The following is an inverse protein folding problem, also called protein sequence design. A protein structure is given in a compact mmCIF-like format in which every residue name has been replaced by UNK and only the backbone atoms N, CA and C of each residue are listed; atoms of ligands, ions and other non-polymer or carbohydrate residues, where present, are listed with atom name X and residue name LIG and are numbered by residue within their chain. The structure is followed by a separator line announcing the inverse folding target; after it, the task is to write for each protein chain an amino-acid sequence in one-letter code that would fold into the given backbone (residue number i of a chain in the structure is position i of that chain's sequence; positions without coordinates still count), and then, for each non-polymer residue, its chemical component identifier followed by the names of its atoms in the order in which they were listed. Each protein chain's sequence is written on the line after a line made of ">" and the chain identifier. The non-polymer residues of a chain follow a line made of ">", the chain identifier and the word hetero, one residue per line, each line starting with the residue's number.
data_IF_272478568873
#
_entry.id   IF_272478568873
#
_cell.length_a   1.000
_cell.length_b   1.000
_cell.length_c   1.000
_cell.angle_alpha   90.00
_cell.angle_beta   90.00
_cell.angle_gamma   90.00
#
_symmetry.space_group_name_H-M   'P 1'
#
loop_
_entity.id
_entity.type
_entity.pdbx_description
1 polymer ?
#
# COMPACT_ATOMS: atom_id res chain seq x y z
N UNK A 1 -25.88 -0.52 -14.27
CA UNK A 1 -24.40 0.08 -12.75
C UNK A 1 -23.77 0.83 -13.25
N UNK A 2 -23.74 2.37 -13.44
CA UNK A 2 -22.84 3.51 -13.95
C UNK A 2 -21.67 2.95 -13.03
N UNK A 3 -20.91 2.70 -13.66
CA UNK A 3 -19.28 3.00 -13.54
C UNK A 3 -18.89 4.30 -12.31
N UNK A 4 -18.40 3.88 -11.29
CA UNK A 4 -18.10 5.19 -10.80
C UNK A 4 -17.09 5.95 -11.49
N UNK A 5 -16.76 7.18 -11.89
CA UNK A 5 -15.89 7.88 -12.55
C UNK A 5 -14.74 7.76 -11.26
N UNK A 6 -13.96 7.30 -11.41
CA UNK A 6 -12.60 7.08 -10.45
C UNK A 6 -11.82 8.15 -11.34
N UNK A 7 -10.70 9.04 -10.31
CA UNK A 7 -10.26 9.93 -10.93
C UNK A 7 -9.12 9.10 -11.59
N UNK A 8 -8.03 9.02 -12.99
CA UNK A 8 -7.47 8.09 -13.64
C UNK A 8 -5.96 8.78 -13.48
N UNK A 9 -4.95 8.22 -12.41
CA UNK A 9 -3.80 8.67 -12.33
C UNK A 9 -3.02 7.62 -12.93
N UNK A 10 -3.23 6.76 -13.41
CA UNK A 10 -2.15 5.28 -13.99
C UNK A 10 -1.35 5.91 -14.90
N UNK A 11 -0.17 5.11 -15.00
CA UNK A 11 0.85 5.51 -15.84
C UNK A 11 1.58 6.65 -15.15
N UNK A 12 1.12 7.95 -14.40
CA UNK A 12 1.84 9.37 -13.75
C UNK A 12 2.46 8.54 -13.49
N UNK A 13 3.34 10.12 -13.40
CA UNK A 13 4.79 9.84 -12.42
C UNK A 13 4.63 11.04 -11.22
N UNK A 14 4.91 10.86 -10.26
CA UNK A 14 5.03 11.75 -8.60
C UNK A 14 6.34 11.53 -7.95
N UNK A 15 6.96 11.59 -8.80
CA UNK A 15 8.19 10.68 -8.07
C UNK A 15 8.91 12.45 -7.69
N UNK A 16 8.88 11.82 -5.83
CA UNK A 16 9.52 12.99 -4.78
C UNK A 16 8.66 14.18 -4.83
N UNK A 17 7.04 13.68 -5.68
CA UNK A 17 6.52 14.74 -5.18
C UNK A 17 5.86 15.15 -3.63
N UNK A 18 5.30 16.22 -3.45
CA UNK A 18 4.69 16.11 -2.11
C UNK A 18 3.05 16.27 -2.27
N UNK A 19 2.62 15.35 -1.60
CA UNK A 19 1.29 14.55 -1.83
C UNK A 19 0.83 14.14 -0.20
N UNK A 20 1.07 15.10 0.90
CA UNK A 20 1.05 14.91 2.15
C UNK A 20 -0.78 15.02 2.48
N UNK A 21 -1.45 14.60 3.01
CA UNK A 21 -2.77 14.30 2.85
C UNK A 21 -3.61 14.58 1.75
N UNK A 22 -2.93 14.63 0.68
CA UNK A 22 -3.54 14.30 -0.65
C UNK A 22 -5.05 12.86 -0.82
N UNK A 23 -5.81 13.57 -1.11
CA UNK A 23 -7.22 12.23 -1.61
C UNK A 23 -7.02 11.68 -2.87
N UNK A 24 -6.83 10.31 -2.70
CA UNK A 24 -6.85 8.83 -4.24
C UNK A 24 -7.71 8.18 -4.01
N UNK A 25 -8.88 8.63 -2.84
CA UNK A 25 -9.60 7.42 -2.49
C UNK A 25 -10.53 6.63 -4.11
N UNK A 26 -10.46 5.56 -3.50
CA UNK A 26 -10.97 4.86 -4.94
C UNK A 26 -10.20 4.63 -6.39
N UNK A 27 -9.15 5.68 -6.27
CA UNK A 27 -8.61 6.18 -7.54
C UNK A 27 -8.04 5.30 -8.59
N UNK A 28 -7.53 5.00 -9.74
CA UNK A 28 -6.95 4.47 -10.59
C UNK A 28 -5.64 4.69 -10.77
N UNK A 29 -4.68 4.08 -9.83
CA UNK A 29 -3.10 3.98 -10.07
C UNK A 29 -2.56 3.50 -10.63
N UNK A 30 -3.08 2.61 -11.02
CA UNK A 30 -2.16 1.49 -11.63
C UNK A 30 -1.31 2.03 -12.15
N UNK A 31 -0.15 1.24 -12.24
CA UNK A 31 1.28 1.52 -12.77
C UNK A 31 1.85 3.28 -12.57
N UNK A 32 1.40 3.27 -11.53
CA UNK A 32 1.67 4.92 -11.23
C UNK A 32 2.79 4.96 -10.75
N UNK A 33 3.82 5.96 -10.92
CA UNK A 33 5.53 5.97 -9.79
C UNK A 33 5.33 6.86 -8.99
N UNK A 34 5.14 6.84 -8.19
CA UNK A 34 5.73 7.61 -6.76
C UNK A 34 6.87 7.32 -5.84
N UNK A 35 7.94 6.94 -6.49
CA UNK A 35 8.86 6.56 -5.90
C UNK A 35 9.55 8.14 -5.13
N UNK A 36 10.15 7.55 -4.30
CA UNK A 36 10.51 8.79 -3.45
C UNK A 36 9.50 9.97 -2.60
N UNK A 37 8.33 9.98 -3.43
CA UNK A 37 7.15 10.84 -2.78
C UNK A 37 6.88 10.94 -1.37
N UNK A 38 6.14 12.26 -1.05
CA UNK A 38 5.54 12.29 0.30
C UNK A 38 4.28 12.20 0.26
N UNK A 39 3.65 10.83 1.05
CA UNK A 39 2.24 10.56 0.91
C UNK A 39 1.54 10.92 2.55
N UNK A 40 2.51 11.18 3.62
CA UNK A 40 1.94 11.05 4.72
C UNK A 40 0.30 11.81 4.90
N UNK A 41 -0.32 10.77 5.56
CA UNK A 41 -1.62 11.27 5.69
C UNK A 41 -2.87 10.96 4.10
N UNK A 42 -1.92 10.67 3.63
CA UNK A 42 -3.00 10.46 2.13
C UNK A 42 -3.70 9.31 2.12
N UNK A 43 -4.80 10.02 1.88
CA UNK A 43 -5.94 8.71 1.80
C UNK A 43 -6.26 7.67 0.39
N UNK A 44 -5.86 6.96 0.50
CA UNK A 44 -5.68 5.67 -0.73
C UNK A 44 -6.63 4.70 -0.11
N UNK A 45 -7.66 5.07 0.67
CA UNK A 45 -8.43 3.86 0.57
C UNK A 45 -9.25 3.37 -0.55
N UNK A 46 -9.56 1.96 -0.65
CA UNK A 46 -10.17 1.70 -1.93
C UNK A 46 -9.45 1.47 -3.65
N UNK A 47 -8.26 2.47 -3.46
CA UNK A 47 -7.57 2.62 -4.50
C UNK A 47 -6.66 1.25 -5.42
N UNK A 48 -6.98 1.22 -6.56
CA UNK A 48 -6.17 0.52 -7.28
C UNK A 48 -5.06 0.93 -7.53
N UNK A 49 -4.07 0.17 -7.01
CA UNK A 49 -2.34 0.63 -7.03
C UNK A 49 -2.14 -0.78 -7.79
N UNK A 50 -2.12 -1.38 -8.42
CA UNK A 50 -1.43 -2.38 -9.52
C UNK A 50 -0.78 -2.20 -10.06
N UNK A 51 0.27 -3.08 -10.01
CA UNK A 51 1.70 -2.90 -10.60
C UNK A 51 2.54 -1.35 -10.30
N UNK A 52 2.11 -0.50 -9.42
CA UNK A 52 2.29 0.89 -9.15
C UNK A 52 3.67 0.66 -7.81
N UNK A 53 4.34 1.87 -8.36
CA UNK A 53 5.94 1.90 -7.68
C UNK A 53 5.89 2.76 -6.37
N UNK A 54 6.00 2.34 -5.16
CA UNK A 54 6.56 3.17 -3.99
C UNK A 54 7.95 3.01 -3.23
N UNK A 55 8.52 3.11 -4.42
CA UNK A 55 10.13 2.90 -3.54
C UNK A 55 10.39 4.05 -2.76
N UNK A 56 10.86 3.41 -1.75
CA UNK A 56 11.20 4.77 -0.71
C UNK A 56 10.19 5.51 -0.16
N UNK A 57 9.24 5.68 -0.57
CA UNK A 57 7.80 6.68 -0.37
C UNK A 57 7.74 7.22 1.08
N UNK A 58 7.52 7.90 1.58
CA UNK A 58 6.31 8.50 2.93
C UNK A 58 5.04 7.83 2.63
N UNK A 59 4.89 6.83 3.35
CA UNK A 59 3.04 6.73 3.75
C UNK A 59 3.10 6.49 5.10
N UNK A 60 3.77 7.26 5.93
CA UNK A 60 3.62 7.18 7.51
C UNK A 60 1.56 7.77 7.70
N UNK A 61 1.08 6.78 8.22
CA UNK A 61 -0.69 7.36 8.71
C UNK A 61 -1.72 7.15 7.79
N UNK A 62 -0.64 7.20 6.41
CA UNK A 62 -1.74 7.33 4.96
C UNK A 62 -2.93 5.88 5.07
N UNK A 63 -4.17 6.36 4.71
CA UNK A 63 -4.80 5.27 4.72
C UNK A 63 -5.31 4.31 3.36
N UNK A 64 -5.06 2.79 3.67
CA UNK A 64 -4.43 2.03 2.59
C UNK A 64 -5.81 0.90 2.40
N UNK A 65 -7.13 1.14 3.28
CA UNK A 65 -8.18 -0.17 3.63
C UNK A 65 -8.27 -0.11 2.35
N UNK A 66 -8.33 -1.86 1.84
CA UNK A 66 -8.96 -2.18 0.76
C UNK A 66 -8.42 -1.91 -0.26
N UNK A 67 -6.91 -1.13 -0.44
CA UNK A 67 -6.62 -0.76 -1.61
C UNK A 67 -5.79 -2.27 -2.41
N UNK A 68 -5.82 -2.35 -3.61
CA UNK A 68 -5.26 -3.02 -4.13
C UNK A 68 -4.12 -3.21 -4.54
N UNK A 69 -2.80 -3.73 -4.07
CA UNK A 69 -2.03 -3.20 -3.93
C UNK A 69 -0.89 -4.49 -4.89
N UNK A 70 -1.72 -5.38 -5.44
CA UNK A 70 -1.19 -6.72 -6.14
C UNK A 70 -0.13 -5.97 -7.15
N UNK A 71 1.00 -6.94 -7.00
CA UNK A 71 2.65 -6.70 -7.85
C UNK A 71 3.23 -5.01 -7.21
N UNK A 72 2.97 -4.45 -6.62
CA UNK A 72 3.33 -2.92 -6.85
C UNK A 72 4.69 -2.78 -5.62
N UNK A 73 5.16 -2.35 -5.67
CA UNK A 73 6.93 -1.78 -5.51
C UNK A 73 6.70 -1.01 -4.13
N UNK A 74 7.06 -1.70 -2.98
CA UNK A 74 7.05 -0.76 -1.54
C UNK A 74 8.45 -0.67 -1.07
N UNK A 75 9.54 -1.29 -1.37
CA UNK A 75 10.98 -1.41 -1.11
C UNK A 75 11.28 0.19 -0.38
N UNK A 76 11.49 -0.27 0.88
CA UNK A 76 11.65 0.90 1.82
C UNK A 76 11.34 1.97 1.76
N UNK A 77 9.78 1.42 1.71
CA UNK A 77 8.86 2.78 2.14
C UNK A 77 8.51 2.80 3.51
N UNK A 78 7.68 3.95 3.74
CA UNK A 78 7.73 4.31 5.24
C UNK A 78 6.05 4.15 5.42
N UNK A 79 5.64 2.51 6.23
CA UNK A 79 4.27 2.73 6.47
C UNK A 79 3.92 2.55 7.98
N UNK A 80 4.84 3.54 8.77
CA UNK A 80 3.99 3.67 10.48
C UNK A 80 3.36 4.45 10.57
N UNK A 81 2.46 3.71 11.52
CA UNK A 81 0.79 3.91 11.82
C UNK A 81 0.22 4.24 10.41
N UNK A 82 0.47 3.58 9.13
CA UNK A 82 -0.66 3.18 8.34
C UNK A 82 -1.61 2.09 8.50
N UNK A 83 -3.17 2.26 7.58
CA UNK A 83 -3.78 1.69 7.94
C UNK A 83 -3.75 0.40 6.39
N UNK A 84 -3.94 -0.57 6.83
CA UNK A 84 -3.30 -1.81 5.59
C UNK A 84 -4.67 -2.69 5.89
N UNK A 85 -5.90 -2.33 6.40
CA UNK A 85 -6.83 -3.53 6.17
C UNK A 85 -7.30 -4.00 5.41
N UNK A 86 -7.88 -4.96 4.79
CA UNK A 86 -8.39 -5.71 3.71
C UNK A 86 -7.69 -5.07 2.50
N UNK A 87 -6.14 -5.11 2.70
CA UNK A 87 -5.69 -4.40 1.53
C UNK A 87 -4.78 -5.81 1.05
N UNK A 88 -5.09 -5.77 -0.23
CA UNK A 88 -4.88 -7.26 -1.46
C UNK A 88 -3.00 -6.86 -1.65
N UNK A 89 -2.04 -7.77 -1.48
CA UNK A 89 -0.58 -7.72 -1.59
C UNK A 89 -0.04 -8.70 -2.47
N UNK A 90 -1.01 -9.92 -3.18
CA UNK A 90 -0.46 -10.63 -4.00
C UNK A 90 0.47 -10.08 -5.24
N UNK A 91 1.80 -10.90 -4.71
CA UNK A 91 3.06 -10.80 -5.38
C UNK A 91 3.35 -8.78 -5.45
N UNK A 92 3.02 -8.29 -4.31
CA UNK A 92 3.33 -7.45 -3.87
C UNK A 92 5.23 -6.97 -3.12
N UNK A 93 5.69 -6.14 -3.24
CA UNK A 93 7.39 -6.16 -3.06
C UNK A 93 7.63 -5.49 -1.64
N UNK A 94 7.70 -6.04 -0.02
CA UNK A 94 7.96 -5.08 1.13
C UNK A 94 9.07 -4.91 1.34
N UNK A 95 9.98 -5.51 0.95
CA UNK A 95 11.24 -5.64 1.11
C UNK A 95 11.95 -4.37 1.93
N UNK A 96 12.80 -4.39 2.96
CA UNK A 96 13.33 -2.88 3.58
C UNK A 96 11.84 -2.32 4.37
N UNK A 97 10.86 -2.33 3.68
CA UNK A 97 9.22 -1.54 4.42
C UNK A 97 9.53 -1.27 5.96
N UNK A 98 9.14 -0.21 6.70
CA UNK A 98 9.12 -0.07 8.04
C UNK A 98 7.66 0.70 8.11
N UNK A 99 6.97 -0.70 9.05
CA UNK A 99 5.29 -0.66 9.18
C UNK A 99 5.66 -0.67 10.70
N UNK A 100 5.62 0.23 11.43
CA UNK A 100 5.74 0.23 13.05
C UNK A 100 4.47 0.49 13.42
N UNK A 101 3.34 -0.47 14.04
CA UNK A 101 1.98 0.11 14.09
C UNK A 101 1.63 0.17 13.05
N UNK A 102 1.46 -0.45 11.94
CA UNK A 102 0.55 -0.13 11.06
C UNK A 102 0.04 -1.77 11.17
N UNK A 103 -1.60 -1.26 10.35
CA UNK A 103 -2.57 -2.00 10.91
C UNK A 103 -2.77 -3.22 9.27
N UNK A 104 -2.58 -4.36 9.86
CA UNK A 104 -2.47 -5.31 8.57
C UNK A 104 -3.79 -6.49 8.93
N UNK A 105 -5.20 -6.29 9.49
CA UNK A 105 -5.77 -6.68 9.93
C UNK A 105 -6.54 -6.73 8.69
N UNK A 106 -6.92 -8.27 8.30
CA UNK A 106 -7.72 -9.02 6.95
C UNK A 106 -6.73 -8.91 5.73
N UNK A 107 -5.32 -8.18 5.85
CA UNK A 107 -4.72 -8.16 4.01
C UNK A 107 -4.03 -9.35 3.85
N UNK A 108 -3.54 -10.16 2.93
CA UNK A 108 -2.93 -11.20 2.70
C UNK A 108 -1.55 -11.13 2.93
N UNK A 109 -1.00 -10.25 3.26
CA UNK A 109 0.53 -10.41 3.48
C UNK A 109 1.60 -11.11 3.14
N UNK A 110 1.11 -12.33 3.50
CA UNK A 110 1.39 -13.35 3.31
C UNK A 110 2.31 -13.92 1.70
N UNK A 111 1.23 -13.07 1.01
CA UNK A 111 1.48 -13.37 -0.56
C UNK A 111 2.19 -12.55 -1.08
N UNK A 112 2.67 -11.62 0.09
CA UNK A 112 3.72 -10.50 -0.67
C UNK A 112 4.98 -11.12 -0.60
N UNK A 113 6.14 -10.26 -1.54
CA UNK A 113 7.78 -10.98 -0.79
C UNK A 113 7.96 -9.67 0.07
N UNK A 114 8.86 -10.11 1.50
CA UNK A 114 9.07 -9.66 2.31
C UNK A 114 10.62 -9.78 3.54
N UNK A 115 10.80 -8.96 4.23
CA UNK A 115 11.94 -9.25 4.91
C UNK A 115 11.20 -10.32 6.44
N UNK A 116 12.55 -11.23 6.43
CA UNK A 116 11.97 -12.29 7.32
C UNK A 116 11.60 -11.42 8.73
N UNK A 117 12.17 -10.83 9.35
CA UNK A 117 11.58 -9.68 10.56
C UNK A 117 10.20 -9.12 10.54
N UNK A 118 10.12 -8.90 9.18
CA UNK A 118 8.24 -8.45 9.08
C UNK A 118 7.65 -9.96 9.08
N UNK A 119 7.73 -10.58 8.52
CA UNK A 119 6.82 -11.59 8.25
C UNK A 119 6.57 -12.35 9.74
N UNK A 120 7.93 -12.46 9.99
CA UNK A 120 7.42 -12.76 11.67
C UNK A 120 6.79 -12.02 12.53
N UNK A 121 7.39 -10.78 12.97
CA UNK A 121 6.03 -9.83 13.62
C UNK A 121 4.70 -9.47 12.72
N UNK A 122 4.50 -9.53 11.32
CA UNK A 122 3.12 -9.92 11.13
C UNK A 122 2.44 -10.76 11.33
N UNK A 123 2.99 -12.34 11.51
CA UNK A 123 2.26 -13.77 11.47
C UNK A 123 1.81 -13.88 13.04
N UNK A 124 2.87 -13.23 14.30
CA UNK A 124 2.74 -12.92 15.92
C UNK A 124 1.37 -12.16 15.82
N UNK A 125 1.15 -11.11 15.25
CA UNK A 125 0.21 -10.03 15.17
C UNK A 125 -1.15 -10.07 14.68
N UNK A 126 -0.95 -10.48 13.35
CA UNK A 126 -2.35 -10.94 12.48
C UNK A 126 -1.95 -12.41 11.30
N UNK A 127 -2.66 -13.28 12.21
CA UNK A 127 -1.90 -14.82 12.13
C UNK A 127 -2.94 -15.10 10.45
N UNK A 128 -2.58 -15.94 9.93
CA UNK A 128 -3.18 -16.05 8.78
C UNK A 128 -4.53 -16.63 9.22
N UNK A 129 -5.40 -16.63 8.45
CA UNK A 129 -6.45 -17.64 9.06
C UNK A 129 -6.27 -19.24 8.31
N UNK A 130 -6.47 -19.93 9.38
CA UNK A 130 -6.42 -21.30 8.98
C UNK A 130 -7.45 -21.78 7.80
N UNK A 131 -7.32 -21.81 6.36
CA UNK A 131 -8.33 -22.01 5.61
C UNK A 131 -9.91 -22.04 6.01
N UNK A 132 -10.65 -21.64 5.55
CA UNK A 132 -12.05 -21.97 4.87
C UNK A 132 -12.15 -22.79 3.92
#
# INVERSE_FOLDING_TARGET
>A
MSEEVREDFSFQSFIGADLADADFEGANLRRAIFDGANLEGANLSGADMRSASFVGANLMKAALDGADMRKARFMKAKLSLSNMQDAKLEGADMRGVRGRYAVWRRADWWNARMDESLSKALEKKWPRAKNE
#
